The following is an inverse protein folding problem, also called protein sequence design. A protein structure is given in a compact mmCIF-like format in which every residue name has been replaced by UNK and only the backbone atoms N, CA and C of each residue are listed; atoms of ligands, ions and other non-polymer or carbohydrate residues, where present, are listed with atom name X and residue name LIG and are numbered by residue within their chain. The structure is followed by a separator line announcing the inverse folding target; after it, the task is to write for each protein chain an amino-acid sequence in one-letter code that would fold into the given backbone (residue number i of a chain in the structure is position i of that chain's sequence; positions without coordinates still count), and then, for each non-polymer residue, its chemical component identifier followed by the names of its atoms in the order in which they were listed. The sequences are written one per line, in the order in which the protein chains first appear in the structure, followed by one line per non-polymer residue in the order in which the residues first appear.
data_IF_711052601586
#
_entry.id   IF_711052601586
#
_cell.length_a   1.000
_cell.length_b   1.000
_cell.length_c   1.000
_cell.angle_alpha   90.00
_cell.angle_beta   90.00
_cell.angle_gamma   90.00
#
_symmetry.space_group_name_H-M   'P 1'
#
loop_
_entity.id
_entity.type
_entity.pdbx_description
1 polymer ?
#
# COMPACT_ATOMS: atom_id res chain seq x y z
N UNK A 1 -26.25 28.21 19.03
CA UNK A 1 -26.09 27.09 17.96
C UNK A 1 -25.62 27.22 17.13
N UNK A 2 -26.15 27.71 16.32
CA UNK A 2 -25.42 27.81 14.85
C UNK A 2 -23.99 27.91 14.77
N UNK A 3 -23.47 28.31 15.95
CA UNK A 3 -21.87 28.21 16.60
C UNK A 3 -21.23 26.61 16.40
N UNK A 4 -22.12 25.94 16.46
CA UNK A 4 -21.17 24.90 16.45
C UNK A 4 -20.66 24.64 15.14
N UNK A 5 -21.59 24.66 14.65
CA UNK A 5 -21.03 24.15 13.16
C UNK A 5 -20.03 24.42 12.52
N UNK A 6 -20.06 25.99 13.21
CA UNK A 6 -18.54 26.56 12.76
C UNK A 6 -17.27 25.96 12.98
N UNK A 7 -17.28 24.98 13.63
CA UNK A 7 -15.97 24.41 13.86
C UNK A 7 -16.01 23.57 12.58
N UNK A 8 -17.04 22.87 12.25
CA UNK A 8 -16.89 21.86 11.53
C UNK A 8 -16.57 22.64 9.73
N UNK A 9 -17.31 23.90 9.80
CA UNK A 9 -16.75 24.59 8.52
C UNK A 9 -15.99 25.08 8.44
N UNK A 10 -15.11 25.08 9.51
CA UNK A 10 -13.23 25.61 9.53
C UNK A 10 -12.73 24.38 8.63
N UNK A 11 -13.12 23.08 8.70
CA UNK A 11 -12.24 22.17 8.30
C UNK A 11 -12.46 22.14 6.89
N UNK A 12 -12.45 22.72 6.19
CA UNK A 12 -12.64 22.62 4.20
C UNK A 12 -11.47 21.74 3.77
N UNK A 13 -10.49 21.78 4.41
CA UNK A 13 -9.82 20.51 3.33
C UNK A 13 -10.02 18.86 3.78
N UNK A 14 -11.38 18.66 4.82
CA UNK A 14 -11.92 17.65 4.64
C UNK A 14 -12.36 16.54 3.79
N UNK A 15 -12.81 18.20 2.59
CA UNK A 15 -13.69 17.40 1.52
C UNK A 15 -12.88 17.49 0.07
N UNK A 16 -12.86 16.01 -0.27
CA UNK A 16 -12.40 16.44 -1.70
C UNK A 16 -12.40 17.51 -2.98
N UNK A 17 -11.87 17.67 -3.23
CA UNK A 17 -12.04 18.89 -4.81
C UNK A 17 -11.98 18.11 -6.05
N UNK A 18 -12.00 16.80 -6.25
CA UNK A 18 -11.50 16.38 -7.17
C UNK A 18 -13.15 16.11 -7.70
N UNK A 19 -13.67 16.00 -8.72
CA UNK A 19 -15.14 15.50 -9.48
C UNK A 19 -15.50 14.26 -9.58
N UNK A 20 -16.43 13.67 -9.34
CA UNK A 20 -17.33 11.92 -9.33
C UNK A 20 -16.63 11.79 -11.02
N UNK A 21 -15.91 12.23 -11.95
CA UNK A 21 -15.16 11.70 -13.50
C UNK A 21 -14.22 10.96 -12.59
N UNK A 22 -13.30 12.04 -11.96
CA UNK A 22 -11.90 11.42 -11.33
C UNK A 22 -11.99 10.39 -10.50
N UNK A 23 -12.84 10.91 -9.85
CA UNK A 23 -13.21 9.78 -8.14
C UNK A 23 -13.12 8.23 -8.81
N UNK A 24 -14.37 8.17 -9.91
CA UNK A 24 -14.51 7.20 -10.23
C UNK A 24 -13.40 6.34 -10.88
N UNK A 25 -12.57 7.45 -11.77
CA UNK A 25 -11.66 6.53 -12.31
C UNK A 25 -10.83 5.70 -11.39
N UNK A 26 -10.33 6.96 -10.43
CA UNK A 26 -9.47 6.49 -9.34
C UNK A 26 -9.90 5.50 -8.99
N UNK A 27 -11.30 5.19 -8.35
CA UNK A 27 -11.99 3.77 -7.93
C UNK A 27 -11.52 2.62 -8.74
N UNK A 28 -11.52 2.86 -9.88
CA UNK A 28 -11.57 1.69 -10.82
C UNK A 28 -9.98 1.30 -10.77
N UNK A 29 -8.97 2.37 -10.84
CA UNK A 29 -7.70 2.16 -10.63
C UNK A 29 -7.30 1.20 -9.64
N UNK A 30 -8.10 1.56 -8.52
CA UNK A 30 -7.65 0.92 -7.46
C UNK A 30 -7.68 -0.33 -6.81
N UNK A 31 -9.52 -0.48 -7.13
CA UNK A 31 -9.80 -1.99 -7.50
C UNK A 31 -8.80 -2.64 -8.16
N UNK A 32 -8.27 -2.25 -9.37
CA UNK A 32 -7.29 -2.98 -10.45
C UNK A 32 -6.04 -3.43 -9.47
N UNK A 33 -5.48 -2.21 -8.96
CA UNK A 33 -4.48 -2.11 -8.60
C UNK A 33 -4.40 -3.45 -7.28
N UNK A 34 -5.45 -3.22 -6.61
CA UNK A 34 -5.65 -4.42 -4.94
C UNK A 34 -5.67 -5.80 -5.75
N UNK A 35 -6.36 -5.66 -6.93
CA UNK A 35 -6.27 -7.37 -7.33
C UNK A 35 -4.84 -7.62 -7.63
N UNK A 36 -4.13 -7.08 -8.44
CA UNK A 36 -2.75 -7.22 -8.87
C UNK A 36 -2.32 -7.31 -7.72
N UNK A 37 -1.83 -6.38 -6.65
CA UNK A 37 -1.24 -6.74 -5.52
C UNK A 37 -1.84 -8.24 -4.39
N UNK A 38 -2.92 -8.47 -4.83
CA UNK A 38 -3.10 -9.58 -3.32
C UNK A 38 -3.05 -10.70 -4.67
N UNK A 39 -3.49 -10.72 -5.52
CA UNK A 39 -2.50 -11.79 -6.64
C UNK A 39 -1.23 -11.92 -6.46
N UNK A 40 -0.36 -10.72 -6.24
CA UNK A 40 1.13 -11.34 -6.05
C UNK A 40 1.47 -11.41 -4.78
N UNK A 41 0.43 -10.90 -3.69
CA UNK A 41 0.74 -11.39 -2.44
C UNK A 41 0.54 -13.25 -2.31
N UNK A 42 -0.20 -13.42 -2.89
CA UNK A 42 -1.02 -15.12 -3.00
C UNK A 42 0.39 -16.00 -3.45
N UNK A 43 0.92 -15.07 -4.31
CA UNK A 43 1.67 -15.83 -5.55
C UNK A 43 3.19 -16.14 -4.71
N UNK A 44 3.46 -14.80 -4.35
CA UNK A 44 5.08 -15.00 -3.53
C UNK A 44 4.88 -15.75 -2.37
N UNK A 45 3.09 -15.84 -1.85
CA UNK A 45 3.74 -16.80 -0.65
C UNK A 45 3.22 -18.17 -0.75
N UNK A 46 2.83 -18.94 -1.94
CA UNK A 46 2.84 -20.23 -2.58
C UNK A 46 4.57 -20.50 -3.01
N UNK A 47 5.44 -19.57 -3.35
CA UNK A 47 6.35 -19.79 -4.26
C UNK A 47 7.18 -20.02 -2.26
N UNK A 48 6.84 -19.36 -1.83
CA UNK A 48 7.87 -19.16 -0.12
C UNK A 48 7.17 -20.50 0.47
N UNK A 49 6.53 -21.10 0.38
CA UNK A 49 5.77 -22.44 0.20
C UNK A 49 6.40 -23.20 0.46
N UNK A 50 6.64 -22.90 -1.41
CA UNK A 50 7.20 -24.31 -2.11
C UNK A 50 8.54 -24.19 -1.94
N UNK A 51 8.92 -23.25 -1.81
CA UNK A 51 10.28 -23.46 -1.26
C UNK A 51 11.04 -24.52 -0.27
N UNK A 52 10.12 -24.74 0.51
CA UNK A 52 9.89 -24.74 1.67
C UNK A 52 9.75 -26.61 1.66
N UNK A 53 8.59 -26.74 0.89
CA UNK A 53 8.28 -27.79 0.75
C UNK A 53 9.04 -28.72 -0.07
N UNK A 54 9.73 -27.87 -1.53
CA UNK A 54 10.56 -28.56 -2.06
C UNK A 54 11.83 -29.33 -1.77
N UNK A 55 11.91 -29.18 -0.44
CA UNK A 55 13.66 -29.62 0.87
C UNK A 55 12.84 -31.06 1.09
N UNK A 56 13.84 -31.93 1.13
CA UNK A 56 13.50 -33.50 1.69
C UNK A 56 14.17 -33.32 2.88
N UNK A 57 13.61 -34.56 3.80
CA UNK A 57 14.64 -34.34 5.07
C UNK A 57 16.39 -34.52 4.88
N UNK A 58 16.56 -35.36 3.90
CA UNK A 58 17.87 -35.72 4.13
C UNK A 58 18.63 -35.08 3.11
N UNK A 59 18.14 -34.01 2.48
CA UNK A 59 19.04 -33.19 1.76
C UNK A 59 19.78 -32.26 2.15
N UNK A 60 19.48 -32.15 3.78
CA UNK A 60 20.43 -31.01 4.51
C UNK A 60 21.42 -31.40 4.98
N UNK A 61 21.59 -32.91 5.07
CA UNK A 61 22.85 -32.90 6.18
C UNK A 61 24.06 -32.85 5.50
N UNK A 62 24.16 -32.80 4.15
CA UNK A 62 25.70 -32.49 3.93
C UNK A 62 25.96 -31.24 3.88
N UNK A 63 27.12 -30.46 3.85
CA UNK A 63 27.74 -29.60 3.67
C UNK A 63 27.62 -28.48 2.47
N UNK A 64 27.74 -29.21 1.35
CA UNK A 64 27.59 -27.76 0.15
C UNK A 64 26.04 -27.43 0.66
N UNK A 65 25.41 -28.37 1.38
CA UNK A 65 24.00 -28.47 1.19
C UNK A 65 23.11 -27.41 1.93
N UNK A 66 24.49 -26.85 3.17
CA UNK A 66 24.42 -25.60 4.33
C UNK A 66 24.49 -24.44 3.24
N UNK A 67 25.18 -24.20 2.51
CA UNK A 67 25.07 -22.62 1.54
C UNK A 67 24.07 -22.74 0.62
N UNK A 68 23.98 -24.02 0.19
CA UNK A 68 22.39 -23.98 -0.67
C UNK A 68 21.34 -23.88 -0.01
N UNK A 69 21.20 -24.60 1.55
CA UNK A 69 20.06 -24.33 2.26
C UNK A 69 19.99 -22.72 2.63
N UNK A 70 20.88 -21.98 2.87
CA UNK A 70 21.25 -20.84 3.31
C UNK A 70 20.50 -19.63 2.26
N UNK A 71 21.03 -20.33 1.13
CA UNK A 71 20.40 -19.96 -0.37
C UNK A 71 18.57 -19.49 -0.09
N UNK A 72 18.12 -21.26 -0.24
CA UNK A 72 16.82 -20.82 0.08
C UNK A 72 16.32 -20.21 1.15
N UNK A 73 16.32 -20.15 1.97
CA UNK A 73 16.24 -19.38 3.22
C UNK A 73 15.89 -18.01 2.94
N UNK A 74 17.12 -17.69 2.37
CA UNK A 74 17.10 -16.10 1.73
C UNK A 74 16.21 -15.90 0.83
N UNK A 75 15.85 -16.60 0.05
CA UNK A 75 14.74 -16.53 -1.22
C UNK A 75 13.43 -17.02 -0.68
N UNK A 76 13.48 -17.71 0.26
CA UNK A 76 12.23 -17.87 1.32
C UNK A 76 11.73 -16.35 1.89
N UNK A 77 12.60 -15.78 2.54
CA UNK A 77 12.67 -14.96 3.26
C UNK A 77 12.30 -13.37 2.32
N UNK A 78 13.07 -13.01 1.30
CA UNK A 78 12.81 -12.35 0.40
C UNK A 78 10.89 -12.77 0.31
N UNK A 79 10.58 -13.53 -0.62
CA UNK A 79 9.17 -13.79 -0.84
C UNK A 79 8.62 -13.45 0.13
N UNK A 80 8.39 -14.08 1.37
CA UNK A 80 7.64 -13.44 2.48
C UNK A 80 8.02 -11.91 2.67
N UNK A 81 9.08 -11.35 2.46
CA UNK A 81 9.31 -9.82 2.75
C UNK A 81 8.30 -8.84 1.81
N UNK A 82 8.51 -9.68 -0.05
CA UNK A 82 7.76 -8.76 -0.70
C UNK A 82 6.09 -9.27 -0.68
N UNK A 83 5.43 -10.30 0.05
CA UNK A 83 4.01 -10.22 0.02
C UNK A 83 4.17 -9.94 1.22
N UNK A 84 4.29 -9.71 2.34
CA UNK A 84 4.20 -8.51 2.94
C UNK A 84 3.89 -7.08 2.61
N UNK A 85 4.70 -6.71 1.91
CA UNK A 85 4.78 -5.54 1.40
C UNK A 85 3.58 -5.37 0.35
N UNK A 86 3.19 -6.58 -0.68
CA UNK A 86 1.88 -6.48 -1.34
C UNK A 86 0.73 -6.15 -0.85
N UNK A 87 0.86 -6.71 1.16
CA UNK A 87 -0.40 -7.02 1.73
C UNK A 87 -0.50 -5.44 2.27
N UNK A 88 0.80 -4.92 2.74
CA UNK A 88 0.42 -3.41 2.78
C UNK A 88 -0.06 -2.56 2.12
N UNK A 89 0.46 -2.57 0.75
CA UNK A 89 0.05 -1.80 0.01
C UNK A 89 -1.77 -2.18 -0.43
N UNK A 90 -2.02 -3.15 -0.44
CA UNK A 90 -3.55 -3.54 -0.42
C UNK A 90 -4.30 -2.65 0.97
N UNK A 91 -3.64 -2.88 2.01
CA UNK A 91 -4.18 -2.10 3.04
C UNK A 91 -4.57 -0.42 2.94
N UNK A 92 -2.99 0.03 2.16
CA UNK A 92 -3.19 1.34 1.68
C UNK A 92 -4.43 1.77 0.91
N UNK A 93 -4.89 0.71 -0.39
CA UNK A 93 -5.59 0.87 -1.37
C UNK A 93 -6.78 1.25 -0.93
N UNK A 94 -6.93 -0.16 0.03
CA UNK A 94 -8.42 0.14 1.01
C UNK A 94 -8.78 1.30 1.35
N UNK A 95 -7.46 1.83 2.35
CA UNK A 95 -8.07 3.10 3.34
C UNK A 95 -8.26 4.18 1.78
N UNK A 96 -8.06 3.90 0.89
CA UNK A 96 -8.07 4.96 -0.29
C UNK A 96 -9.30 5.12 -0.38
N UNK A 97 -9.68 3.50 -0.60
CA UNK A 97 -11.21 3.21 -1.06
C UNK A 97 -12.35 3.92 -0.49
N UNK A 98 -11.69 3.98 1.07
CA UNK A 98 -13.06 4.24 1.93
C UNK A 98 -12.68 5.59 2.15
N UNK A 99 -11.99 6.66 1.77
CA UNK A 99 -11.42 7.98 2.06
C UNK A 99 -12.39 8.58 0.50
N UNK A 100 -12.27 7.20 -0.89
CA UNK A 100 -13.54 8.02 -1.59
C UNK A 100 -14.98 7.69 -1.11
N UNK A 101 -15.37 7.07 -0.62
CA UNK A 101 -16.64 7.00 0.01
C UNK A 101 -16.96 7.67 0.90
N UNK A 102 -15.90 8.26 2.09
CA UNK A 102 -16.18 9.70 2.64
C UNK A 102 -15.85 10.88 2.44
N UNK A 103 -15.78 11.02 0.95
CA UNK A 103 -15.40 12.21 0.64
C UNK A 103 -14.20 12.87 0.79
N UNK A 104 -13.10 12.37 1.20
CA UNK A 104 -12.04 12.83 1.75
C UNK A 104 -10.63 12.27 1.08
N UNK A 105 -10.83 12.00 -0.56
CA UNK A 105 -9.59 11.10 -1.25
C UNK A 105 -8.96 12.40 -1.65
N UNK A 106 -7.48 13.14 -1.85
CA UNK A 106 -6.95 13.25 -2.40
C UNK A 106 -6.65 14.43 -1.05
N UNK A 107 -6.70 14.44 -0.20
CA UNK A 107 -6.57 15.06 1.11
C UNK A 107 -5.35 14.77 1.65
N UNK A 108 -4.35 15.24 2.34
CA UNK A 108 -3.18 14.83 3.17
C UNK A 108 -3.42 14.45 4.25
N UNK A 109 -3.38 13.35 5.05
CA UNK A 109 -4.16 13.19 6.16
C UNK A 109 -2.96 14.10 7.13
N UNK A 110 -1.68 13.98 6.95
CA UNK A 110 -1.35 14.99 7.93
C UNK A 110 -0.86 16.65 7.87
N UNK A 111 -1.37 16.89 6.95
CA UNK A 111 -1.30 18.51 6.51
C UNK A 111 -2.64 18.94 6.16
N UNK A 112 -3.94 18.02 5.38
CA UNK A 112 -5.03 18.31 5.13
C UNK A 112 -4.66 19.22 3.90
N UNK A 113 -3.69 19.31 3.38
CA UNK A 113 -3.53 20.07 2.19
C UNK A 113 -4.33 19.48 1.13
N UNK A 114 -4.52 19.37 -0.39
CA UNK A 114 -4.59 19.06 -1.39
C UNK A 114 -3.43 17.98 -1.75
N UNK A 115 -3.35 16.73 -2.36
CA UNK A 115 -2.37 16.06 -2.96
C UNK A 115 -2.78 16.58 -4.51
N UNK A 116 -1.42 16.41 -5.34
CA UNK A 116 -2.05 17.01 -6.13
C UNK A 116 -1.82 16.07 -7.22
N UNK A 117 -2.82 16.22 -8.31
CA UNK A 117 -3.60 15.13 -9.07
C UNK A 117 -2.38 14.70 -10.06
N UNK A 118 -1.28 14.78 -9.96
CA UNK A 118 -0.69 14.03 -10.70
C UNK A 118 -0.03 12.88 -9.50
N UNK A 119 0.10 13.16 -8.26
CA UNK A 119 0.67 12.65 -7.83
C UNK A 119 -0.16 11.16 -7.70
N UNK A 120 -1.63 11.40 -7.26
CA UNK A 120 -2.66 10.25 -7.31
C UNK A 120 -2.91 9.62 -8.69
N UNK A 121 -2.57 10.29 -9.92
CA UNK A 121 -2.25 9.44 -11.10
C UNK A 121 -1.38 8.55 -11.03
N UNK A 122 -0.40 8.48 -10.10
CA UNK A 122 1.28 8.17 -10.02
C UNK A 122 0.75 6.86 -9.11
N UNK A 123 0.04 7.46 -8.17
CA UNK A 123 -0.51 6.60 -7.36
C UNK A 123 -1.69 6.55 -6.12
N UNK A 124 -2.46 6.15 -7.24
CA UNK A 124 -3.48 6.63 -6.68
C UNK A 124 -3.71 6.03 -5.28
N UNK A 125 -3.40 5.41 -4.24
CA UNK A 125 -3.62 5.07 -3.01
C UNK A 125 -2.32 5.94 -2.11
N UNK A 126 -1.91 6.92 -2.62
CA UNK A 126 -1.10 8.25 -2.05
C UNK A 126 -2.20 9.06 -0.98
N UNK A 127 -1.82 8.78 0.44
CA UNK A 127 -2.61 9.98 1.98
C UNK A 127 -2.04 11.00 2.08
N UNK A 128 -0.49 11.19 1.63
CA UNK A 128 0.18 12.35 1.69
C UNK A 128 0.53 13.15 0.78
N UNK A 129 1.19 14.37 0.97
CA UNK A 129 1.87 14.98 0.37
C UNK A 129 3.26 14.17 0.46
N UNK A 130 3.80 14.76 -0.61
CA UNK A 130 5.49 13.95 -0.85
C UNK A 130 6.42 14.39 0.15
N UNK A 131 6.47 15.89 0.34
CA UNK A 131 7.02 16.62 1.58
C UNK A 131 6.81 15.86 3.12
N UNK A 132 5.70 15.17 3.13
CA UNK A 132 5.40 14.53 4.22
C UNK A 132 5.61 12.76 4.54
N UNK A 133 5.77 12.96 3.32
CA UNK A 133 5.70 10.81 2.72
C UNK A 133 7.07 11.11 3.56
N UNK A 134 7.68 11.11 2.83
CA UNK A 134 9.17 11.53 2.89
C UNK A 134 9.81 11.43 4.63
N UNK A 135 8.67 12.06 5.34
CA UNK A 135 9.10 12.02 6.93
C UNK A 135 10.11 13.04 7.30
N UNK A 136 10.67 12.62 7.91
CA UNK A 136 11.87 12.96 8.08
C UNK A 136 12.76 13.55 7.25
N UNK A 137 13.13 12.48 6.18
CA UNK A 137 14.05 12.83 5.36
C UNK A 137 13.59 13.80 4.54
N UNK A 138 13.04 14.54 4.23
CA UNK A 138 12.40 15.94 3.75
C UNK A 138 13.38 16.98 4.37
N UNK A 139 12.76 16.25 5.66
CA UNK A 139 12.64 17.92 6.19
C UNK A 139 14.21 18.43 6.25
N UNK A 140 14.36 18.08 6.56
CA UNK A 140 15.69 18.20 6.85
C UNK A 140 15.80 18.84 6.54
#
# INVERSE_FOLDING_TARGET
MASQKKPAAKKPATKTRFGKAFLDKQNSSLLEERERYLRSADSLKAEADALLEGREPGDVQFDEESGEGDTLAVARDLDLALSAQARDAVEEIDAALERIRNGTYGICIKSGKPIPQERLKAIPWASERVEYKAGGLGRR
#
